data_IF_475054867022
#
_entry.id   IF_475054867022
#
_cell.length_a   1.000
_cell.length_b   1.000
_cell.length_c   1.000
_cell.angle_alpha   90.00
_cell.angle_beta   90.00
_cell.angle_gamma   90.00
#
_symmetry.space_group_name_H-M   'P 1'
#
loop_
_entity.id
_entity.type
_entity.pdbx_description
1 polymer ?
#
# COMPACT_ATOMS: atom_id res chain seq x y z
N UNK A 1 -10.54 -0.04 11.37
CA UNK A 1 -9.99 1.14 12.50
C UNK A 1 -8.92 0.28 13.22
N UNK A 2 -7.79 -0.22 12.37
CA UNK A 2 -6.56 -0.57 13.28
C UNK A 2 -6.29 0.77 13.81
N UNK A 3 -5.86 0.57 14.89
CA UNK A 3 -5.07 2.01 15.86
C UNK A 3 -3.99 2.03 14.88
N UNK A 4 -3.63 3.47 14.59
CA UNK A 4 -2.33 3.57 13.97
C UNK A 4 -1.85 3.90 15.36
N UNK A 5 -0.62 3.55 15.36
CA UNK A 5 0.60 3.25 16.57
C UNK A 5 1.47 4.96 16.43
N UNK A 6 -0.03 6.34 16.41
CA UNK A 6 0.93 7.51 16.02
C UNK A 6 1.02 8.51 17.43
N UNK A 7 1.84 8.35 18.56
CA UNK A 7 2.23 8.68 19.37
C UNK A 7 1.86 10.33 19.00
N UNK A 8 0.61 11.06 19.27
CA UNK A 8 0.71 12.53 19.09
C UNK A 8 0.63 12.94 20.53
N UNK A 9 2.25 14.09 20.35
CA UNK A 9 2.40 14.99 21.76
C UNK A 9 1.69 16.13 21.17
N UNK A 10 0.81 16.59 22.33
CA UNK A 10 -0.41 17.89 22.30
C UNK A 10 0.41 19.05 23.05
N UNK A 11 0.49 20.02 22.33
CA UNK A 11 1.41 21.06 23.21
C UNK A 11 0.38 22.29 22.87
N UNK A 12 -0.71 23.00 24.17
CA UNK A 12 -1.53 23.09 23.71
C UNK A 12 -1.15 24.91 24.57
N UNK A 13 -1.45 25.73 23.54
CA UNK A 13 -1.34 27.31 23.41
C UNK A 13 -2.64 28.06 23.52
N UNK A 14 -3.25 28.54 24.63
CA UNK A 14 -4.33 29.51 24.49
C UNK A 14 -4.63 30.62 24.04
N UNK A 15 -4.63 31.35 23.21
CA UNK A 15 -4.93 32.96 23.20
C UNK A 15 -6.34 33.36 23.38
N UNK A 16 -6.29 34.03 24.37
CA UNK A 16 -7.42 34.87 24.43
C UNK A 16 -7.33 35.77 24.18
N UNK A 17 -8.70 35.49 22.82
CA UNK A 17 -9.26 37.14 22.66
C UNK A 17 -9.80 37.76 22.94
N UNK A 18 -10.60 39.14 23.10
CA UNK A 18 -11.36 40.71 23.99
C UNK A 18 -12.43 41.08 22.78
N UNK A 19 -13.79 40.72 23.20
CA UNK A 19 -14.39 41.25 22.02
C UNK A 19 -14.43 42.87 22.27
N UNK A 20 -14.31 43.60 21.17
CA UNK A 20 -15.43 44.82 21.33
C UNK A 20 -16.29 45.15 19.80
N UNK A 21 -17.70 45.12 20.50
CA UNK A 21 -18.41 45.19 19.78
C UNK A 21 -18.55 46.63 18.79
N UNK A 22 -18.48 46.74 17.97
CA UNK A 22 -19.07 47.58 16.77
C UNK A 22 -20.34 47.73 16.03
N UNK A 23 -21.13 48.05 16.12
CA UNK A 23 -22.86 47.87 15.53
C UNK A 23 -22.20 48.24 14.31
N UNK A 24 -22.51 47.66 12.97
CA UNK A 24 -22.83 48.05 11.35
C UNK A 24 -23.98 47.26 10.97
N UNK A 25 -24.83 47.92 10.77
CA UNK A 25 -26.03 47.68 9.65
C UNK A 25 -25.86 46.27 8.80
N UNK A 26 -27.06 45.72 8.55
CA UNK A 26 -27.02 44.50 7.90
C UNK A 26 -26.96 45.05 6.28
N UNK A 27 -26.06 44.30 5.70
CA UNK A 27 -25.82 44.50 4.25
C UNK A 27 -26.15 43.27 3.63
N UNK A 28 -27.10 43.38 2.92
CA UNK A 28 -27.40 41.86 2.19
C UNK A 28 -26.61 41.09 1.82
N UNK A 29 -27.05 39.66 2.34
CA UNK A 29 -25.49 38.51 2.48
C UNK A 29 -25.87 37.96 0.44
N UNK A 30 -24.82 38.22 -0.11
CA UNK A 30 -24.45 37.57 -0.84
C UNK A 30 -24.82 36.07 -0.21
N UNK A 31 -25.07 35.25 -1.68
CA UNK A 31 -25.09 34.00 -1.63
C UNK A 31 -23.29 33.34 -0.90
N UNK A 32 -23.45 32.49 0.23
CA UNK A 32 -21.99 31.61 0.29
C UNK A 32 -21.46 31.51 -1.42
N UNK A 33 -20.24 31.83 -1.83
CA UNK A 33 -20.02 30.83 -2.94
C UNK A 33 -19.90 29.74 -2.94
N UNK A 34 -20.10 28.60 -3.89
CA UNK A 34 -20.26 27.30 -3.68
C UNK A 34 -18.67 27.01 -2.70
N UNK A 35 -18.27 26.17 -1.69
CA UNK A 35 -17.58 25.58 -1.44
C UNK A 35 -16.45 24.80 -2.35
N UNK A 36 -15.31 25.48 -2.95
CA UNK A 36 -14.01 25.04 -3.91
C UNK A 36 -14.59 23.42 -3.32
N UNK A 37 -14.75 22.58 -5.07
CA UNK A 37 -14.44 20.90 -4.23
C UNK A 37 -12.77 20.87 -3.60
N UNK A 38 -12.87 19.63 -2.86
CA UNK A 38 -11.16 19.55 -2.36
C UNK A 38 -10.82 18.76 -3.36
N UNK A 39 -9.07 19.26 -3.85
CA UNK A 39 -8.61 18.54 -4.88
C UNK A 39 -7.20 17.96 -4.15
N UNK A 40 -7.11 16.70 -5.08
CA UNK A 40 -5.94 15.91 -4.29
C UNK A 40 -4.74 15.90 -5.51
N UNK A 41 -3.94 15.82 -5.14
CA UNK A 41 -2.65 15.31 -6.24
C UNK A 41 -2.53 14.04 -7.10
N UNK A 42 -2.63 14.30 -8.18
CA UNK A 42 -2.54 12.56 -9.32
C UNK A 42 -1.34 13.07 -9.53
N UNK A 43 -0.76 11.64 -9.87
CA UNK A 43 0.43 11.17 -10.87
C UNK A 43 -0.03 10.82 -11.86
N UNK A 44 0.93 10.85 -12.95
CA UNK A 44 0.55 9.66 -14.28
C UNK A 44 1.57 10.00 -14.78
N UNK A 45 1.42 8.94 -15.75
CA UNK A 45 2.45 8.89 -16.87
C UNK A 45 2.21 9.22 -18.52
N UNK A 46 3.04 10.25 -18.99
CA UNK A 46 2.31 10.38 -20.12
C UNK A 46 2.55 9.42 -21.18
N UNK A 47 4.02 9.22 -20.92
CA UNK A 47 4.24 7.77 -21.76
C UNK A 47 4.71 6.76 -21.34
N UNK A 48 4.48 5.72 -21.87
CA UNK A 48 4.04 4.39 -21.36
C UNK A 48 5.24 3.65 -20.58
N UNK A 49 6.73 4.30 -21.02
CA UNK A 49 8.00 4.27 -20.21
C UNK A 49 8.51 5.53 -20.15
N UNK A 50 7.74 6.31 -20.07
CA UNK A 50 8.52 7.69 -19.04
C UNK A 50 8.46 7.87 -18.29
N UNK A 51 8.54 9.17 -17.91
CA UNK A 51 9.09 9.67 -16.55
C UNK A 51 7.51 10.35 -15.89
N UNK A 52 6.84 10.26 -14.44
CA UNK A 52 5.89 11.03 -14.02
C UNK A 52 5.52 12.00 -14.16
N UNK A 53 4.45 12.76 -14.02
CA UNK A 53 4.20 14.05 -14.00
C UNK A 53 3.30 13.97 -12.78
N UNK A 54 3.09 15.53 -12.28
CA UNK A 54 1.97 15.79 -11.45
C UNK A 54 1.34 16.50 -11.52
N UNK A 55 -0.20 16.66 -10.99
CA UNK A 55 -1.00 17.84 -11.42
C UNK A 55 -1.88 17.29 -10.09
N UNK A 56 -3.09 18.11 -10.05
CA UNK A 56 -4.23 18.44 -9.32
C UNK A 56 -5.73 18.22 -9.74
N UNK A 57 -6.14 17.01 -9.20
CA UNK A 57 -7.74 16.85 -9.81
C UNK A 57 -8.66 17.30 -8.44
N UNK A 58 -9.86 17.99 -9.29
CA UNK A 58 -10.84 17.35 -7.92
C UNK A 58 -11.14 16.29 -7.90
N UNK A 59 -11.51 15.78 -6.61
CA UNK A 59 -11.81 14.59 -5.80
C UNK A 59 -13.29 13.42 -6.19
N UNK A 60 -14.61 14.69 -7.01
CA UNK A 60 -15.42 14.16 -6.97
C UNK A 60 -15.67 15.14 -8.89
N UNK A 61 -15.81 14.41 -9.73
CA UNK A 61 -15.65 14.93 -11.01
C UNK A 61 -17.30 14.97 -11.42
N UNK A 62 -17.78 16.36 -11.35
CA UNK A 62 -18.93 16.40 -12.41
C UNK A 62 -18.59 15.83 -13.64
N UNK A 63 -19.00 14.59 -14.54
CA UNK A 63 -19.07 14.20 -15.37
C UNK A 63 -18.60 15.52 -16.32
N UNK A 64 -18.00 15.55 -17.25
CA UNK A 64 -17.43 16.39 -18.11
C UNK A 64 -18.53 15.90 -19.36
N UNK A 65 -18.69 17.75 -19.53
CA UNK A 65 -19.52 18.14 -20.34
C UNK A 65 -21.36 18.05 -20.56
N UNK A 66 -22.16 18.60 -19.31
CA UNK A 66 -23.26 19.28 -19.27
C UNK A 66 -24.65 18.26 -19.62
N UNK A 67 -24.04 16.97 -20.15
CA UNK A 67 -25.28 16.06 -20.48
C UNK A 67 -25.67 15.67 -19.40
N UNK A 68 -27.55 15.26 -19.23
CA UNK A 68 -27.38 14.73 -18.09
C UNK A 68 -27.42 13.48 -18.43
N UNK A 69 -26.89 12.09 -17.86
CA UNK A 69 -26.78 10.88 -17.87
C UNK A 69 -28.28 10.37 -18.23
N UNK A 70 -28.28 9.67 -19.25
CA UNK A 70 -29.72 8.78 -19.58
C UNK A 70 -29.65 8.02 -18.85
N UNK A 71 -30.33 7.95 -18.06
CA UNK A 71 -30.78 6.91 -17.11
C UNK A 71 -31.11 5.73 -17.92
N UNK A 72 -30.36 4.52 -18.23
CA UNK A 72 -30.86 3.80 -18.82
C UNK A 72 -31.71 2.68 -17.68
N UNK A 73 -32.57 2.44 -17.68
CA UNK A 73 -33.64 1.72 -16.96
C UNK A 73 -33.19 0.26 -17.74
N UNK A 74 -32.20 -0.42 -17.55
CA UNK A 74 -32.11 -1.62 -18.53
C UNK A 74 -32.78 -2.73 -17.17
N UNK A 75 -33.50 -3.36 -17.79
CA UNK A 75 -34.51 -4.13 -16.54
C UNK A 75 -33.66 -5.13 -15.76
N UNK A 76 -33.83 -5.21 -14.75
CA UNK A 76 -33.23 -6.28 -13.64
C UNK A 76 -32.99 -7.43 -14.39
N UNK A 77 -32.12 -7.40 -14.48
CA UNK A 77 -30.98 -8.69 -14.43
C UNK A 77 -30.91 -9.36 -12.99
N UNK A 78 -30.64 -10.05 -12.21
CA UNK A 78 -29.97 -10.25 -10.92
C UNK A 78 -28.75 -9.26 -11.16
N UNK A 79 -28.30 -8.30 -10.74
CA UNK A 79 -27.39 -7.86 -10.90
C UNK A 79 -25.89 -7.88 -10.26
N UNK A 80 -25.14 -8.52 -10.64
CA UNK A 80 -23.43 -8.73 -9.69
C UNK A 80 -23.26 -7.34 -8.97
N UNK A 81 -23.77 -5.88 -9.35
CA UNK A 81 -23.26 -5.03 -8.80
C UNK A 81 -23.10 -4.81 -7.36
N UNK A 82 -21.79 -4.67 -6.81
CA UNK A 82 -21.24 -4.99 -5.60
C UNK A 82 -21.21 -6.16 -5.24
N UNK A 83 -20.64 -6.90 -6.25
CA UNK A 83 -20.39 -8.80 -5.56
C UNK A 83 -18.77 -8.35 -5.13
N UNK A 84 -18.70 -8.92 -4.26
CA UNK A 84 -17.09 -9.33 -3.55
C UNK A 84 -16.45 -10.62 -4.32
N UNK A 85 -15.45 -10.49 -5.11
CA UNK A 85 -14.94 -11.80 -5.70
C UNK A 85 -13.31 -12.12 -4.73
N UNK A 86 -12.90 -13.08 -4.78
CA UNK A 86 -11.96 -13.58 -3.50
C UNK A 86 -10.99 -14.29 -5.31
N UNK A 87 -10.05 -12.90 -5.57
CA UNK A 87 -8.92 -13.06 -6.56
C UNK A 87 -7.46 -13.99 -5.85
N UNK A 88 -7.19 -13.35 -4.64
CA UNK A 88 -6.36 -14.21 -3.88
C UNK A 88 -6.18 -13.72 -2.34
N UNK A 89 -6.81 -14.76 -1.46
CA UNK A 89 -7.04 -14.68 -0.16
C UNK A 89 -5.90 -15.58 0.50
N UNK A 90 -4.89 -14.99 1.22
CA UNK A 90 -3.76 -15.71 2.35
C UNK A 90 -3.75 -15.53 3.75
N UNK A 91 -5.12 -14.70 4.11
CA UNK A 91 -5.06 -14.67 5.49
C UNK A 91 -6.26 -14.16 6.12
N UNK A 92 -6.09 -13.93 6.94
CA UNK A 92 -7.37 -12.93 7.84
C UNK A 92 -7.16 -11.45 7.40
N UNK A 93 -8.03 -10.70 7.36
CA UNK A 93 -7.98 -9.02 6.58
C UNK A 93 -7.26 -8.23 8.01
N UNK A 94 -7.37 -9.03 9.01
CA UNK A 94 -6.80 -8.16 10.14
C UNK A 94 -5.42 -8.66 10.21
N UNK A 95 -4.69 -9.69 9.39
CA UNK A 95 -3.49 -9.83 9.42
C UNK A 95 -2.86 -9.77 8.39
N UNK A 96 -3.23 -9.09 7.30
CA UNK A 96 -2.88 -8.79 5.84
C UNK A 96 -3.03 -7.63 5.20
N UNK A 97 -2.33 -6.99 4.26
CA UNK A 97 -2.70 -6.27 3.50
C UNK A 97 -3.80 -6.79 2.47
N UNK A 98 -4.86 -5.40 2.68
CA UNK A 98 -5.95 -5.81 1.76
C UNK A 98 -6.23 -5.17 0.40
N UNK A 99 -6.11 -5.55 -0.65
CA UNK A 99 -5.63 -4.96 -2.04
C UNK A 99 -7.36 -5.09 -2.29
N UNK A 100 -8.43 -4.23 -2.48
CA UNK A 100 -9.48 -3.81 -3.73
C UNK A 100 -8.88 -3.34 -5.18
N UNK A 101 -9.61 -4.17 -6.10
CA UNK A 101 -9.90 -4.26 -7.24
C UNK A 101 -11.23 -3.92 -7.73
N UNK A 102 -11.09 -2.80 -8.11
CA UNK A 102 -12.50 -2.61 -8.81
C UNK A 102 -12.92 -2.28 -10.35
N UNK A 103 -13.70 -2.73 -11.19
CA UNK A 103 -13.51 -2.45 -12.48
C UNK A 103 -14.82 -1.26 -12.83
N UNK A 104 -14.07 -0.76 -14.10
CA UNK A 104 -15.15 0.30 -14.49
C UNK A 104 -15.37 0.23 -15.90
N UNK A 105 -16.31 0.71 -16.40
CA UNK A 105 -17.22 0.50 -17.85
C UNK A 105 -16.81 -1.03 -18.54
N UNK A 106 -17.30 -1.60 -17.28
CA UNK A 106 -17.83 -2.92 -17.68
C UNK A 106 -18.97 -3.31 -17.58
N UNK A 107 -20.11 -3.73 -18.10
CA UNK A 107 -21.44 -4.05 -18.43
C UNK A 107 -21.62 -5.35 -17.84
N UNK A 108 -22.92 -5.41 -17.07
CA UNK A 108 -23.35 -6.84 -16.13
C UNK A 108 -23.20 -8.16 -17.08
N UNK A 109 -23.14 -8.20 -18.66
CA UNK A 109 -22.41 -9.10 -19.29
C UNK A 109 -21.17 -9.49 -19.66
N UNK A 110 -20.08 -8.40 -18.63
CA UNK A 110 -19.30 -8.04 -19.07
C UNK A 110 -18.04 -8.49 -17.65
N UNK A 111 -18.70 -8.57 -16.49
CA UNK A 111 -17.84 -8.72 -15.06
C UNK A 111 -16.97 -10.22 -15.71
N UNK A 112 -16.90 -11.30 -16.29
CA UNK A 112 -15.71 -12.00 -16.42
C UNK A 112 -14.55 -11.72 -17.06
N UNK A 113 -14.72 -10.35 -18.18
CA UNK A 113 -13.89 -9.87 -18.76
C UNK A 113 -13.29 -8.97 -17.37
N UNK A 114 -14.02 -8.34 -16.87
CA UNK A 114 -13.40 -7.88 -15.77
C UNK A 114 -12.42 -8.46 -14.51
N UNK A 115 -12.87 -9.52 -14.48
CA UNK A 115 -12.38 -10.55 -13.28
C UNK A 115 -10.86 -11.35 -13.72
N UNK A 116 -11.08 -11.56 -15.21
CA UNK A 116 -9.85 -11.86 -16.63
C UNK A 116 -8.88 -10.89 -16.37
N UNK A 117 -9.38 -9.37 -16.45
CA UNK A 117 -8.41 -8.39 -16.27
C UNK A 117 -8.01 -7.99 -15.24
N UNK A 118 -8.88 -8.00 -13.72
CA UNK A 118 -8.07 -7.94 -12.32
C UNK A 118 -7.12 -9.04 -12.32
N UNK A 119 -6.99 -10.72 -12.69
CA UNK A 119 -5.79 -11.26 -12.77
C UNK A 119 -4.98 -11.19 -13.17
N UNK A 120 -5.34 -10.52 -14.73
CA UNK A 120 -4.41 -10.36 -15.65
C UNK A 120 -3.01 -9.27 -14.78
N UNK A 121 -3.97 -8.10 -14.74
CA UNK A 121 -3.19 -7.10 -14.17
C UNK A 121 -2.36 -7.51 -12.73
N UNK A 122 -3.09 -7.84 -11.77
CA UNK A 122 -2.36 -8.54 -10.09
C UNK A 122 -1.48 -9.30 -10.75
N UNK A 123 -1.44 -10.61 -11.58
CA UNK A 123 -0.17 -11.10 -11.98
C UNK A 123 1.07 -10.33 -12.47
N UNK A 124 1.12 -9.18 -13.29
CA UNK A 124 1.77 -8.33 -13.80
C UNK A 124 2.52 -7.28 -12.92
N UNK A 125 1.87 -7.15 -11.43
CA UNK A 125 2.19 -5.81 -10.43
C UNK A 125 2.99 -7.10 -9.78
N UNK A 126 2.57 -8.54 -9.22
CA UNK A 126 3.31 -9.36 -8.84
C UNK A 126 4.24 -10.26 -9.40
N UNK A 127 4.86 -9.91 -10.87
CA UNK A 127 5.74 -10.59 -10.86
C UNK A 127 6.95 -9.39 -10.78
N UNK A 128 6.76 -8.54 -10.47
CA UNK A 128 7.81 -7.37 -9.77
C UNK A 128 7.97 -7.68 -8.37
N UNK A 129 9.77 -7.61 -8.15
CA UNK A 129 10.29 -8.07 -6.92
C UNK A 129 10.34 -6.80 -5.94
N UNK A 130 10.04 -6.42 -4.67
CA UNK A 130 9.57 -7.41 -3.92
C UNK A 130 7.98 -7.95 -3.97
N UNK A 131 7.06 -7.14 -4.69
CA UNK A 131 5.50 -8.14 -4.44
C UNK A 131 5.90 -9.34 -5.01
N UNK A 132 6.36 -9.92 -5.84
CA UNK A 132 6.25 -11.53 -5.92
C UNK A 132 7.02 -12.46 -4.92
N UNK A 133 7.89 -12.55 -4.12
CA UNK A 133 8.25 -12.86 -2.93
C UNK A 133 7.51 -12.49 -1.59
N UNK A 134 6.61 -11.65 -1.41
CA UNK A 134 6.10 -11.12 -0.62
C UNK A 134 4.17 -11.33 -0.46
N UNK A 135 4.16 -12.02 -1.96
CA UNK A 135 1.95 -11.88 -1.83
C UNK A 135 1.71 -12.77 -0.48
N UNK A 136 2.11 -13.35 0.15
CA UNK A 136 1.78 -14.29 1.23
C UNK A 136 0.93 -12.96 2.35
N UNK A 137 1.74 -11.71 1.99
CA UNK A 137 1.47 -11.23 3.29
C UNK A 137 -0.11 -10.13 2.72
N UNK A 138 -0.62 -10.24 1.54
CA UNK A 138 -2.03 -9.97 0.76
C UNK A 138 -2.75 -10.60 0.43
N UNK A 139 -4.13 -10.12 0.92
CA UNK A 139 -5.43 -9.98 0.50
C UNK A 139 -6.13 -9.15 -0.79
N UNK A 140 -6.36 -9.59 -2.12
CA UNK A 140 -7.02 -9.39 -2.91
C UNK A 140 -8.05 -9.59 -3.48
N UNK A 141 -8.85 -8.74 -3.21
CA UNK A 141 -10.21 -8.34 -3.29
C UNK A 141 -10.76 -8.38 -4.94
N UNK A 142 -11.77 -8.66 -5.36
CA UNK A 142 -12.15 -7.90 -6.57
C UNK A 142 -14.04 -7.18 -5.90
N UNK A 143 -14.44 -6.08 -6.79
CA UNK A 143 -15.40 -5.70 -6.94
C UNK A 143 -16.34 -5.43 -8.08
N UNK A 144 -17.56 -5.92 -8.05
CA UNK A 144 -17.96 -5.82 -9.26
C UNK A 144 -18.77 -4.39 -9.34
N UNK A 145 -18.22 -3.41 -9.97
CA UNK A 145 -19.06 -2.12 -10.28
C UNK A 145 -19.93 -1.94 -11.88
N UNK A 146 -20.86 -2.54 -11.79
CA UNK A 146 -21.79 -2.90 -12.99
C UNK A 146 -22.04 -1.27 -13.89
N UNK A 147 -21.62 -0.98 -14.72
CA UNK A 147 -21.53 -0.11 -15.53
C UNK A 147 -23.01 -0.05 -16.81
N UNK A 148 -23.32 1.16 -17.19
CA UNK A 148 -24.26 0.94 -17.84
C UNK A 148 -23.99 1.23 -19.46
N UNK A 149 -22.78 1.36 -19.82
CA UNK A 149 -22.06 1.43 -20.73
C UNK A 149 -20.97 0.65 -20.78
N UNK A 150 -20.29 0.02 -22.26
CA UNK A 150 -19.11 -0.38 -22.15
C UNK A 150 -18.17 0.65 -23.15
N UNK A 151 -16.83 0.29 -22.07
CA UNK A 151 -15.93 1.64 -22.03
C UNK A 151 -16.12 2.68 -21.08
N UNK A 152 -14.76 3.38 -21.20
CA UNK A 152 -14.84 4.80 -20.38
C UNK A 152 -15.06 6.20 -21.83
N UNK A 153 -15.55 6.94 -20.62
CA UNK A 153 -15.55 8.50 -21.38
C UNK A 153 -13.67 9.05 -21.90
N UNK A 154 -14.06 9.31 -22.86
CA UNK A 154 -12.41 9.57 -23.65
C UNK A 154 -12.11 8.99 -24.74
N UNK A 155 -12.53 7.80 -24.74
CA UNK A 155 -12.20 6.48 -25.26
C UNK A 155 -13.09 6.08 -26.59
N UNK A 156 -12.45 6.09 -27.92
CA UNK A 156 -11.57 6.26 -28.68
C UNK A 156 -11.11 8.06 -28.68
N UNK A 157 -11.81 8.56 -28.47
CA UNK A 157 -11.75 10.01 -28.65
C UNK A 157 -12.79 10.91 -27.98
N UNK A 158 -11.78 12.09 -27.64
CA UNK A 158 -12.40 12.97 -26.16
C UNK A 158 -13.44 13.67 -26.19
N UNK A 159 -14.40 13.24 -27.35
CA UNK A 159 -15.54 13.80 -27.32
C UNK A 159 -16.79 12.98 -26.64
N UNK A 160 -16.55 11.34 -26.90
CA UNK A 160 -17.24 10.10 -26.06
C UNK A 160 -17.49 10.36 -24.56
N UNK A 161 -18.75 10.23 -24.72
CA UNK A 161 -18.99 10.07 -23.18
C UNK A 161 -19.58 8.98 -22.88
N UNK A 162 -19.84 8.20 -21.42
CA UNK A 162 -20.29 7.10 -20.83
C UNK A 162 -20.71 6.98 -20.26
N UNK A 163 -21.54 6.44 -19.30
CA UNK A 163 -22.53 6.07 -18.56
C UNK A 163 -21.56 5.17 -17.94
N UNK A 164 -20.79 5.54 -17.12
CA UNK A 164 -20.10 4.04 -15.92
C UNK A 164 -20.15 4.43 -14.88
N UNK A 165 -20.11 2.87 -13.99
CA UNK A 165 -19.97 3.22 -12.23
C UNK A 165 -19.76 3.90 -11.88
N UNK A 166 -17.92 4.25 -11.81
CA UNK A 166 -17.23 5.19 -11.23
C UNK A 166 -16.75 6.38 -11.98
N UNK A 167 -17.90 6.30 -12.81
CA UNK A 167 -17.35 7.69 -13.80
C UNK A 167 -15.89 7.99 -14.38
N UNK A 168 -15.33 6.66 -14.57
CA UNK A 168 -14.01 6.82 -15.40
C UNK A 168 -13.97 7.83 -16.17
N UNK A 169 -13.07 8.25 -16.66
CA UNK A 169 -12.54 9.34 -17.98
C UNK A 169 -10.93 9.78 -18.47
N UNK A 170 -11.15 9.75 -19.45
CA UNK A 170 -9.79 10.08 -20.02
C UNK A 170 -9.60 11.57 -20.44
N UNK A 171 -8.22 12.03 -20.28
CA UNK A 171 -8.26 13.43 -21.00
C UNK A 171 -8.38 14.67 -19.60
N UNK A 172 -8.73 13.86 -18.51
CA UNK A 172 -8.36 15.01 -17.37
C UNK A 172 -7.44 15.84 -17.24
N UNK A 173 -7.83 16.95 -16.25
CA UNK A 173 -6.76 17.93 -16.56
C UNK A 173 -6.51 18.44 -17.94
N UNK A 174 -6.50 18.17 -19.09
CA UNK A 174 -6.26 18.47 -20.33
C UNK A 174 -4.85 16.99 -21.08
N UNK A 175 -4.98 16.04 -20.19
CA UNK A 175 -3.88 15.20 -20.58
C UNK A 175 -4.60 14.02 -20.80
N UNK A 176 -4.36 13.84 -22.33
CA UNK A 176 -4.81 12.71 -22.69
C UNK A 176 -4.98 10.97 -21.67
N UNK A 177 -3.47 10.90 -21.06
CA UNK A 177 -3.68 9.52 -20.73
C UNK A 177 -3.49 9.50 -19.23
N UNK A 178 -4.33 10.76 -18.79
CA UNK A 178 -4.50 11.13 -16.90
C UNK A 178 -5.64 10.14 -17.13
N UNK A 179 -6.41 9.24 -16.24
CA UNK A 179 -7.54 8.46 -16.21
C UNK A 179 -8.05 8.96 -14.94
N UNK A 180 -8.94 9.84 -14.61
CA UNK A 180 -9.32 9.86 -12.96
C UNK A 180 -11.25 9.62 -12.69
N UNK A 181 -11.34 9.17 -11.80
CA UNK A 181 -12.18 8.49 -11.41
C UNK A 181 -13.26 9.27 -10.08
N UNK A 182 -14.53 9.45 -9.91
CA UNK A 182 -15.26 9.27 -8.83
C UNK A 182 -14.79 8.89 -7.64
N UNK A 183 -13.88 9.52 -6.95
CA UNK A 183 -13.32 8.83 -5.76
C UNK A 183 -14.63 8.70 -4.64
N UNK A 184 -15.10 9.39 -4.39
CA UNK A 184 -16.97 9.20 -3.71
C UNK A 184 -16.96 7.36 -4.19
N UNK A 185 -17.38 7.68 -5.42
CA UNK A 185 -17.87 6.23 -5.75
C UNK A 185 -17.27 4.68 -5.76
N UNK A 186 -15.54 4.89 -6.08
CA UNK A 186 -14.66 4.69 -5.58
C UNK A 186 -14.80 3.62 -3.98
N UNK A 187 -14.94 4.74 -3.72
CA UNK A 187 -14.88 4.66 -1.78
C UNK A 187 -16.11 3.73 -1.61
N UNK A 188 -17.29 3.77 -1.90
CA UNK A 188 -18.74 3.35 -2.21
C UNK A 188 -18.52 1.88 -2.36
N UNK A 189 -17.84 1.37 -3.79
CA UNK A 189 -17.38 0.24 -4.01
C UNK A 189 -16.25 -0.78 -3.34
N UNK A 190 -15.32 0.34 -3.00
CA UNK A 190 -14.25 -0.45 -2.37
C UNK A 190 -14.25 -0.68 -0.69
N UNK A 191 -15.63 -0.21 0.01
CA UNK A 191 -16.05 -0.14 1.01
C UNK A 191 -17.06 -1.36 1.52
N UNK A 192 -17.30 -2.22 -0.33
CA UNK A 192 -18.21 -3.69 0.21
C UNK A 192 -17.24 -4.65 0.26
N UNK A 193 -15.84 -4.90 0.08
CA UNK A 193 -14.71 -5.56 0.40
C UNK A 193 -14.55 -5.62 2.01
N UNK A 194 -13.91 -6.99 2.34
CA UNK A 194 -14.21 -6.85 4.08
C UNK A 194 -13.31 -5.77 4.51
N UNK A 195 -11.79 -4.99 4.10
CA UNK A 195 -10.90 -4.24 4.49
C UNK A 195 -10.72 -3.82 2.90
N UNK A 196 -10.24 -2.45 2.62
CA UNK A 196 -9.42 -1.59 1.75
C UNK A 196 -8.53 -1.17 2.53
N UNK A 197 -7.19 -1.27 2.29
CA UNK A 197 -5.78 -0.38 2.65
C UNK A 197 -5.76 0.24 1.36
N UNK A 198 -5.70 -0.38 0.36
CA UNK A 198 -5.08 0.13 -1.06
C UNK A 198 -6.47 -0.25 -2.34
N UNK A 199 -7.17 0.78 -2.93
CA UNK A 199 -7.66 0.61 -4.08
C UNK A 199 -7.02 0.27 -5.46
N UNK A 200 -7.46 -0.05 -6.32
CA UNK A 200 -7.13 -0.34 -7.62
C UNK A 200 -8.37 -0.07 -8.51
N UNK A 201 -8.73 1.24 -9.28
CA UNK A 201 -9.66 0.92 -10.61
C UNK A 201 -9.09 0.35 -11.87
N UNK A 202 -9.68 -1.03 -12.13
CA UNK A 202 -9.26 -1.05 -13.66
C UNK A 202 -10.42 -0.34 -14.49
N UNK A 203 -10.07 0.46 -15.46
CA UNK A 203 -11.31 0.78 -16.50
C UNK A 203 -11.12 0.26 -17.92
N UNK A 204 -12.15 -0.38 -18.12
CA UNK A 204 -12.48 -0.99 -19.45
C UNK A 204 -11.89 -0.55 -20.80
N UNK A 205 -10.79 -0.21 -21.20
CA UNK A 205 -9.87 0.38 -22.49
C UNK A 205 -8.72 -0.47 -22.53
N UNK A 206 -8.63 -0.40 -24.13
CA UNK A 206 -6.89 -0.63 -24.63
C UNK A 206 -5.94 0.13 -24.81
N UNK A 207 -6.62 1.79 -24.65
CA UNK A 207 -5.78 3.29 -24.55
C UNK A 207 -4.86 3.14 -23.34
N UNK A 208 -3.59 3.39 -23.35
CA UNK A 208 -2.49 3.61 -22.41
C UNK A 208 -2.88 4.45 -21.57
N UNK A 209 -3.21 4.24 -20.46
CA UNK A 209 -2.99 5.39 -19.11
C UNK A 209 -3.38 5.03 -17.81
N UNK A 210 -3.08 6.27 -16.84
CA UNK A 210 -3.57 5.55 -15.33
C UNK A 210 -3.43 6.70 -14.64
N UNK A 211 -3.31 6.85 -13.18
CA UNK A 211 -2.77 7.71 -12.43
C UNK A 211 -2.94 6.66 -11.20
N UNK A 212 -1.92 7.59 -9.97
CA UNK A 212 -1.95 7.58 -8.24
C UNK A 212 -3.03 8.81 -7.85
N UNK A 213 -3.79 8.57 -7.13
CA UNK A 213 -4.10 9.46 -6.06
C UNK A 213 -3.87 9.23 -4.80
N UNK A 214 -2.88 10.67 -4.03
CA UNK A 214 -1.89 10.72 -3.25
C UNK A 214 -2.95 11.56 -2.40
N UNK A 215 -2.65 11.57 -0.99
CA UNK A 215 -3.19 12.58 0.40
C UNK A 215 -4.99 12.15 0.48
N UNK A 216 -5.59 11.64 -0.12
CA UNK A 216 -7.18 10.76 -0.15
C UNK A 216 -7.21 10.74 1.55
N UNK A 217 -6.31 10.41 2.49
CA UNK A 217 -6.72 10.54 3.71
C UNK A 217 -6.77 11.85 4.42
N UNK A 218 -6.45 12.60 3.81
CA UNK A 218 -6.66 14.39 4.55
C UNK A 218 -7.59 14.61 4.37
N UNK A 219 -8.22 14.59 2.84
CA UNK A 219 -9.49 13.90 2.67
C UNK A 219 -10.66 13.46 2.88
N UNK A 220 -10.52 12.86 4.49
CA UNK A 220 -11.26 11.42 5.01
C UNK A 220 -11.53 10.31 4.35
N UNK A 221 -10.43 10.01 3.56
CA UNK A 221 -10.98 8.37 2.66
C UNK A 221 -10.18 7.74 3.52
N UNK A 222 -11.00 6.42 3.72
CA UNK A 222 -10.25 5.17 4.78
C UNK A 222 -8.90 4.48 4.25
N UNK A 223 -8.35 4.97 2.95
CA UNK A 223 -7.63 4.36 2.35
C UNK A 223 -6.02 4.81 1.56
N UNK A 224 -5.24 4.03 2.22
CA UNK A 224 -3.79 5.06 1.43
C UNK A 224 -3.22 5.50 0.57
N UNK A 225 -4.32 5.05 -0.88
CA UNK A 225 -4.27 5.28 -1.98
C UNK A 225 -4.89 4.29 -3.12
N UNK A 226 -5.49 5.58 -4.33
CA UNK A 226 -6.31 5.02 -5.30
C UNK A 226 -5.12 4.99 -6.47
N UNK A 227 -5.35 3.76 -7.17
CA UNK A 227 -4.58 3.65 -8.36
C UNK A 227 -5.43 3.35 -9.44
N UNK A 228 -5.61 4.37 -10.95
CA UNK A 228 -6.40 3.98 -11.83
C UNK A 228 -5.69 3.47 -12.95
N UNK A 229 -5.95 2.55 -13.96
CA UNK A 229 -5.40 1.41 -14.84
C UNK A 229 -6.01 1.42 -16.38
N UNK A 230 -6.13 1.10 -16.99
CA UNK A 230 -6.47 0.67 -18.22
C UNK A 230 -6.17 -0.79 -17.94
N UNK A 231 -6.93 -1.23 -18.83
CA UNK A 231 -7.15 -3.00 -19.19
C UNK A 231 -6.59 -3.97 -19.68
N UNK A 232 -6.72 -3.12 -20.91
CA UNK A 232 -5.92 -3.81 -21.97
C UNK A 232 -4.56 -3.27 -22.18
N UNK A 233 -4.03 -2.85 -21.54
CA UNK A 233 -2.46 -2.08 -21.83
C UNK A 233 -1.30 -2.60 -20.81
N UNK A 234 -0.13 -2.94 -20.58
CA UNK A 234 -0.06 -4.19 -19.78
C UNK A 234 1.48 -2.89 -19.36
N UNK A 235 1.40 -2.14 -19.78
CA UNK A 235 2.64 -0.68 -19.01
C UNK A 235 1.20 -0.41 -18.03
N UNK A 236 -0.17 0.11 -18.52
CA UNK A 236 -0.76 0.18 -17.48
C UNK A 236 -0.65 -0.26 -16.06
N UNK A 237 -0.36 -1.39 -15.85
CA UNK A 237 0.12 -2.22 -14.55
C UNK A 237 1.18 -1.38 -13.90
N UNK A 238 2.32 -1.15 -14.28
CA UNK A 238 3.47 -0.65 -14.32
C UNK A 238 3.25 0.94 -12.90
N UNK A 239 2.04 1.45 -13.58
CA UNK A 239 1.15 2.54 -12.74
C UNK A 239 0.96 2.32 -11.88
N UNK A 240 0.07 1.14 -11.53
CA UNK A 240 0.21 0.83 -10.17
C UNK A 240 1.07 0.29 -9.66
N UNK A 241 1.64 -0.30 -9.42
CA UNK A 241 3.18 -0.90 -9.04
C UNK A 241 3.94 -0.03 -8.56
N UNK A 242 4.28 1.49 -9.36
CA UNK A 242 4.66 2.42 -8.82
C UNK A 242 3.90 3.51 -7.50
N UNK A 243 2.60 3.28 -7.90
CA UNK A 243 1.57 3.60 -6.95
C UNK A 243 1.40 3.20 -5.63
N UNK A 244 1.48 1.70 -5.20
CA UNK A 244 1.23 0.84 -4.14
C UNK A 244 2.45 1.07 -3.56
N UNK A 245 4.00 1.54 -4.62
CA UNK A 245 5.28 2.04 -3.89
C UNK A 245 5.23 2.52 -3.08
N UNK A 246 4.20 4.20 -2.98
CA UNK A 246 3.96 5.60 -2.21
C UNK A 246 3.40 4.71 -0.66
N UNK A 247 2.60 4.33 -0.76
CA UNK A 247 1.91 3.41 0.03
C UNK A 247 2.43 2.79 1.00
N UNK A 248 3.38 1.64 0.18
CA UNK A 248 3.25 0.58 1.07
C UNK A 248 5.04 1.13 1.25
N UNK A 249 5.95 1.60 0.50
CA UNK A 249 7.43 1.22 0.89
C UNK A 249 7.41 2.85 1.38
N UNK A 250 6.48 3.93 1.35
CA UNK A 250 6.85 5.27 1.53
C UNK A 250 7.92 5.89 0.69
N UNK A 251 8.20 5.52 -0.53
CA UNK A 251 9.36 5.95 -1.45
C UNK A 251 8.82 7.65 -2.03
N UNK A 252 9.44 8.21 -1.82
CA UNK A 252 9.51 9.63 -3.02
C UNK A 252 9.73 9.16 -4.48
N UNK A 253 9.41 9.93 -5.17
CA UNK A 253 9.58 10.18 -7.00
C UNK A 253 10.81 10.44 -6.98
N UNK A 254 11.09 9.70 -8.11
CA UNK A 254 12.85 9.85 -8.47
C UNK A 254 13.25 10.72 -9.91
N UNK A 255 12.12 11.21 -10.35
CA UNK A 255 12.25 12.27 -11.55
C UNK A 255 12.19 13.46 -11.20
N UNK A 256 12.51 14.19 -12.14
CA UNK A 256 13.04 15.27 -12.05
C UNK A 256 11.99 16.30 -13.11
N UNK A 257 11.89 17.90 -12.49
CA UNK A 257 11.43 19.04 -13.50
C UNK A 257 12.26 19.47 -13.70
N UNK A 258 13.09 20.03 -15.22
CA UNK A 258 13.98 20.93 -14.75
C UNK A 258 13.11 22.99 -14.25
N UNK A 259 12.31 22.65 -14.73
CA UNK A 259 11.77 24.01 -14.07
C UNK A 259 11.33 24.18 -12.24
N UNK A 260 11.35 23.20 -11.38
CA UNK A 260 12.40 23.04 -10.08
C UNK A 260 13.78 23.63 -9.55
N UNK A 261 14.80 23.46 -10.64
CA UNK A 261 16.01 23.64 -10.31
C UNK A 261 16.91 23.12 -8.63
N UNK A 262 17.44 23.88 -8.62
CA UNK A 262 17.92 23.66 -7.42
C UNK A 262 17.75 23.17 -5.89
N UNK A 263 17.52 22.34 -5.62
CA UNK A 263 16.64 22.15 -3.89
C UNK A 263 17.72 22.60 -3.15
N UNK A 264 17.14 23.64 -2.28
CA UNK A 264 18.26 24.34 -1.15
C UNK A 264 17.73 24.10 0.74
N UNK A 265 16.81 22.86 1.04
CA UNK A 265 16.23 22.46 1.72
C UNK A 265 16.93 21.67 2.47
N UNK A 266 16.66 20.70 4.15
CA UNK A 266 17.12 19.94 4.75
C UNK A 266 17.28 18.88 4.00
N UNK A 267 17.55 17.43 4.74
CA UNK A 267 17.66 16.20 4.32
C UNK A 267 15.85 16.05 4.22
N UNK A 268 15.82 14.88 3.49
CA UNK A 268 14.23 14.49 3.24
C UNK A 268 13.98 13.38 4.34
N UNK A 269 12.97 13.10 4.40
CA UNK A 269 12.21 11.71 5.06
C UNK A 269 12.59 10.38 4.34
N UNK A 270 12.33 10.53 2.95
CA UNK A 270 12.17 9.49 2.25
C UNK A 270 13.23 8.60 2.07
N UNK A 271 13.03 7.55 2.48
CA UNK A 271 14.67 6.45 2.38
C UNK A 271 15.16 6.30 0.90
N UNK A 272 14.64 6.87 -0.24
CA UNK A 272 15.05 6.99 -1.69
C UNK A 272 15.43 8.07 -2.12
N UNK A 273 15.25 9.25 -1.20
CA UNK A 273 15.79 10.60 -1.87
C UNK A 273 17.30 11.17 -0.65
N UNK A 274 18.12 11.41 -0.99
CA UNK A 274 18.54 12.64 0.30
C UNK A 274 19.27 13.54 -0.66
N UNK A 275 20.43 14.59 0.67
CA UNK A 275 20.95 15.42 0.43
C UNK A 275 22.67 15.06 0.08
N UNK A 276 22.94 13.97 0.57
CA UNK A 276 24.01 13.40 1.01
C UNK A 276 25.00 12.92 -0.20
N UNK A 277 25.89 12.98 -0.30
CA UNK A 277 26.91 12.66 -1.17
C UNK A 277 26.81 11.29 -0.96
N UNK A 278 27.71 9.91 -1.59
CA UNK A 278 28.47 8.62 -1.03
C UNK A 278 29.04 8.69 0.26
N UNK A 279 30.19 9.62 0.20
CA UNK A 279 30.77 9.76 0.78
C UNK A 279 30.35 10.16 2.57
N UNK A 280 29.63 11.52 2.08
CA UNK A 280 28.39 11.85 3.11
C UNK A 280 27.61 10.94 4.39
N UNK A 281 27.17 10.06 3.36
CA UNK A 281 26.11 8.95 3.45
C UNK A 281 26.74 7.82 4.02
N UNK A 282 27.92 7.22 3.82
CA UNK A 282 28.60 6.33 4.40
C UNK A 282 29.23 7.03 6.14
N UNK A 283 29.81 8.23 5.38
CA UNK A 283 31.00 8.86 6.86
C UNK A 283 29.46 8.76 8.11
N UNK A 284 28.43 9.31 7.63
CA UNK A 284 27.36 9.60 8.55
C UNK A 284 26.23 8.65 9.21
N UNK A 285 26.67 7.23 8.05
CA UNK A 285 25.70 5.76 8.10
C UNK A 285 24.40 6.36 7.97
N UNK A 286 23.93 6.74 7.30
CA UNK A 286 22.52 7.49 6.97
C UNK A 286 22.21 6.85 5.92
N UNK A 287 20.60 6.80 5.48
CA UNK A 287 19.84 6.63 4.62
C UNK A 287 20.42 4.95 3.81
N UNK A 288 20.79 5.02 2.58
CA UNK A 288 21.72 3.37 1.90
C UNK A 288 22.84 3.29 1.91
N UNK A 289 23.03 4.23 3.22
CA UNK A 289 25.10 3.68 3.24
C UNK A 289 25.31 2.04 3.26
N UNK A 290 24.12 1.33 3.45
CA UNK A 290 24.10 -0.24 3.14
C UNK A 290 24.36 -0.93 2.25
N UNK A 291 23.96 0.11 1.39
CA UNK A 291 23.60 -0.63 -0.38
C UNK A 291 24.74 -0.19 -1.27
N UNK A 292 25.78 1.15 -0.55
CA UNK A 292 26.61 1.82 -1.69
C UNK A 292 27.50 0.84 -2.16
N UNK A 293 27.59 0.80 -3.56
CA UNK A 293 28.75 0.29 -3.98
C UNK A 293 28.16 -1.46 -4.29
N UNK A 294 26.77 -1.67 -3.95
CA UNK A 294 26.65 -3.19 -4.61
C UNK A 294 25.81 -3.14 -6.12
N UNK A 295 25.67 -4.08 -6.30
CA UNK A 295 25.32 -4.44 -7.73
C UNK A 295 24.07 -4.11 -7.68
N UNK A 296 23.21 -3.82 -8.71
CA UNK A 296 21.74 -3.24 -8.14
C UNK A 296 20.81 -3.86 -9.37
N UNK A 297 19.68 -4.71 -9.38
CA UNK A 297 18.74 -5.09 -10.43
C UNK A 297 18.33 -4.22 -11.28
N UNK A 298 18.42 -3.38 -11.03
CA UNK A 298 17.98 -1.14 -11.99
C UNK A 298 19.25 -1.73 -12.98
N UNK A 299 20.20 -2.20 -12.47
CA UNK A 299 21.63 -2.28 -13.69
C UNK A 299 22.49 -1.27 -12.34
N UNK A 300 23.48 -1.85 -13.16
CA UNK A 300 24.98 -0.61 -12.33
C UNK A 300 25.16 -1.11 -10.88
N UNK A 301 25.45 0.05 -10.03
CA UNK A 301 25.74 -0.10 -8.52
C UNK A 301 24.91 0.82 -8.11
N UNK A 302 24.39 0.89 -6.61
CA UNK A 302 24.30 1.81 -5.61
C UNK A 302 24.81 3.44 -5.17
N UNK A 303 24.82 4.31 -5.37
CA UNK A 303 25.65 5.07 -5.63
C UNK A 303 24.43 6.31 -5.15
N UNK A 304 24.74 7.71 -5.28
CA UNK A 304 24.30 8.81 -5.32
C UNK A 304 23.85 9.65 -6.78
N UNK A 305 23.01 9.17 -7.62
CA UNK A 305 22.87 10.21 -8.24
C UNK A 305 21.95 11.36 -8.56
N UNK A 306 22.76 12.26 -9.24
CA UNK A 306 21.54 13.22 -9.20
C UNK A 306 20.70 13.37 -9.84
N UNK A 307 19.38 14.26 -9.44
CA UNK A 307 18.09 14.65 -10.00
C UNK A 307 17.18 13.58 -8.87
N UNK A 308 16.60 13.55 -7.77
CA UNK A 308 15.10 13.02 -7.40
C UNK A 308 14.46 13.98 -6.67
N UNK A 309 13.09 13.27 -5.96
CA UNK A 309 12.09 14.45 -5.67
C UNK A 309 11.61 16.01 -6.58
N UNK A 310 11.23 15.63 -7.58
CA UNK A 310 11.28 16.72 -8.62
C UNK A 310 12.57 17.63 -8.76
N UNK A 311 13.66 17.19 -8.39
CA UNK A 311 14.35 18.38 -8.26
C UNK A 311 15.76 17.67 -9.48
N UNK A 312 16.29 18.19 -10.17
CA UNK A 312 17.32 18.15 -11.33
C UNK A 312 18.68 18.50 -10.40
N UNK A 313 19.26 18.86 -9.13
CA UNK A 313 20.03 19.37 -8.34
C UNK A 313 20.16 19.16 -6.86
N UNK A 314 20.95 18.82 -6.14
CA UNK A 314 21.17 18.98 -5.03
C UNK A 314 19.99 17.75 -3.98
N UNK A 315 19.94 17.04 -5.01
CA UNK A 315 18.87 16.02 -4.26
C UNK A 315 19.16 14.50 -5.43
N UNK A 316 19.91 13.37 -4.29
CA UNK A 316 20.40 11.88 -4.98
C UNK A 316 19.65 11.23 -4.86
N UNK A 317 19.24 10.64 -5.74
CA UNK A 317 18.51 8.78 -5.87
C UNK A 317 19.84 8.12 -5.50
N UNK A 318 19.14 6.48 -5.48
CA UNK A 318 20.09 5.35 -5.34
C UNK A 318 20.64 4.92 -6.53
N UNK A 319 20.12 4.90 -7.83
CA UNK A 319 20.54 4.29 -8.73
C UNK A 319 20.37 5.25 -10.36
N UNK A 320 20.54 4.65 -11.27
CA UNK A 320 20.53 5.65 -12.71
C UNK A 320 18.81 5.56 -12.84
N UNK A 321 18.48 4.52 -12.43
CA UNK A 321 16.83 4.39 -13.17
C UNK A 321 16.21 3.34 -12.12
N UNK A 322 15.11 3.56 -11.83
CA UNK A 322 14.03 2.61 -11.02
C UNK A 322 12.68 2.60 -11.88
N UNK A 323 11.54 1.93 -11.36
CA UNK A 323 10.12 2.05 -11.18
C UNK A 323 9.50 3.34 -10.82
N UNK A 324 10.28 4.05 -9.38
CA UNK A 324 10.39 4.97 -9.09
C UNK A 324 10.58 6.31 -9.90
N UNK A 325 11.40 6.54 -10.86
CA UNK A 325 12.02 7.37 -12.06
C UNK A 325 10.77 7.23 -13.17
N UNK A 326 10.97 6.01 -13.51
CA UNK A 326 10.29 6.10 -15.40
C UNK A 326 10.24 4.45 -15.15
N UNK A 327 8.81 4.24 -15.89
CA UNK A 327 8.17 3.31 -16.41
C UNK A 327 9.06 2.20 -17.49
N UNK A 328 10.09 2.70 -18.16
CA UNK A 328 11.03 1.59 -18.80
C UNK A 328 11.72 0.75 -18.28
N UNK A 329 11.60 0.32 -16.97
CA UNK A 329 12.09 -0.46 -15.82
C UNK A 329 10.55 -1.17 -14.68
N UNK A 330 11.07 -2.12 -14.84
CA UNK A 330 10.12 -3.05 -13.92
C UNK A 330 10.90 -3.16 -12.60
N UNK A 331 11.77 -2.84 -12.37
CA UNK A 331 12.55 -3.35 -10.95
C UNK A 331 12.88 -1.81 -10.23
N UNK A 332 12.74 -1.79 -8.78
CA UNK A 332 12.89 -0.92 -7.98
C UNK A 332 14.54 -1.28 -7.21
N UNK A 333 14.76 0.04 -7.03
CA UNK A 333 16.99 -0.28 -6.57
C UNK A 333 16.36 -0.65 -5.19
N UNK A 334 17.61 -1.82 -4.95
CA UNK A 334 17.69 -2.05 -3.81
C UNK A 334 17.51 -1.18 -2.40
N UNK A 335 17.37 -0.05 -2.03
CA UNK A 335 17.09 0.54 -1.13
C UNK A 335 15.58 0.77 -0.89
N UNK A 336 14.89 0.75 -1.98
CA UNK A 336 13.63 0.79 -2.23
C UNK A 336 12.71 -0.73 -2.10
N UNK A 337 13.73 -1.57 -2.32
CA UNK A 337 12.77 -3.40 -1.90
C UNK A 337 12.88 -3.21 -0.81
N UNK A 338 13.88 -2.29 -0.06
CA UNK A 338 13.99 -3.00 1.34
C UNK A 338 12.96 -2.09 1.89
N UNK A 339 12.72 -0.98 1.74
CA UNK A 339 12.04 0.07 1.95
C UNK A 339 10.37 -0.91 1.97
N UNK A 340 9.83 -1.25 0.64
CA UNK A 340 8.68 -1.99 0.15
C UNK A 340 8.97 -3.29 1.48
N UNK A 341 10.11 -3.61 1.54
CA UNK A 341 10.14 -5.08 2.76
C UNK A 341 9.67 -4.61 3.75
N UNK A 342 9.94 -3.50 4.30
CA UNK A 342 9.67 -3.14 5.65
C UNK A 342 8.13 -2.80 5.53
N UNK A 343 7.57 -2.04 4.66
CA UNK A 343 6.02 -1.68 4.68
C UNK A 343 5.45 -2.90 4.69
N UNK A 344 5.80 -4.16 4.08
CA UNK A 344 4.74 -5.07 3.78
C UNK A 344 4.35 -6.10 4.95
N UNK A 345 5.88 -5.45 6.24
CA UNK A 345 5.96 -6.17 7.60
C UNK A 345 4.90 -5.09 8.49
N UNK A 346 4.70 -3.93 8.30
CA UNK A 346 4.39 -3.07 8.54
C UNK A 346 2.39 -2.86 8.60
N UNK A 347 2.29 -3.64 7.62
CA UNK A 347 0.66 -3.87 7.04
C UNK A 347 0.42 -5.08 7.30
N UNK A 348 0.94 -5.91 7.83
CA UNK A 348 0.77 -7.32 7.70
C UNK A 348 1.14 -7.86 8.54
N UNK A 349 0.76 -9.15 9.20
CA UNK A 349 1.58 -10.52 10.00
C UNK A 349 2.02 -11.84 9.38
N UNK A 350 3.04 -11.50 9.49
CA UNK A 350 3.69 -12.91 8.89
C UNK A 350 3.76 -14.13 9.98
N UNK A 351 3.51 -14.16 10.97
CA UNK A 351 3.21 -15.48 12.01
C UNK A 351 2.26 -15.21 12.78
N UNK A 352 0.84 -16.06 12.73
CA UNK A 352 -0.44 -15.89 13.39
C UNK A 352 -0.08 -17.54 14.40
N UNK A 353 -1.00 -17.63 15.37
CA UNK A 353 -1.76 -19.03 15.93
C UNK A 353 -2.57 -19.05 16.16
N UNK A 354 -3.08 -20.33 16.16
CA UNK A 354 -4.45 -20.69 16.52
C UNK A 354 -4.82 -20.89 18.11
N UNK A 355 -3.66 -20.29 18.86
CA UNK A 355 -3.80 -20.55 20.38
C UNK A 355 -3.48 -19.69 21.00
N UNK A 356 -4.20 -18.42 21.41
CA UNK A 356 -4.64 -17.43 21.91
C UNK A 356 -3.18 -16.81 23.13
N UNK A 357 -2.74 -16.16 22.44
CA UNK A 357 -1.50 -15.70 23.86
C UNK A 357 -2.34 -14.70 25.15
N UNK A 358 -3.10 -14.16 24.96
CA UNK A 358 -4.19 -13.94 26.37
C UNK A 358 -4.17 -14.37 27.69
N UNK A 359 -4.50 -16.00 27.14
CA UNK A 359 -4.70 -17.07 28.37
C UNK A 359 -3.79 -18.23 28.79
N UNK A 360 -3.72 -18.29 30.70
CA UNK A 360 -2.39 -19.40 30.58
C UNK A 360 -2.89 -20.58 30.04
N UNK A 361 -1.72 -21.47 29.53
CA UNK A 361 -2.33 -22.52 28.75
C UNK A 361 -1.39 -23.48 29.43
N UNK A 362 -1.70 -24.74 29.60
CA UNK A 362 -1.04 -25.97 30.16
C UNK A 362 0.70 -26.47 29.99
N UNK A 363 1.49 -26.85 30.66
CA UNK A 363 2.67 -27.47 30.02
C UNK A 363 2.90 -28.08 29.03
N UNK A 364 1.45 -29.41 28.88
CA UNK A 364 1.42 -30.15 27.79
C UNK A 364 -0.06 -29.61 26.74
N UNK A 365 -0.04 -28.24 26.84
CA UNK A 365 -0.95 -27.87 25.67
C UNK A 365 -0.02 -28.33 24.32
N UNK A 366 -0.44 -28.17 23.34
CA UNK A 366 0.28 -28.13 22.34
C UNK A 366 0.15 -26.43 21.60
N UNK A 367 0.90 -26.20 21.10
CA UNK A 367 1.01 -24.93 20.36
C UNK A 367 0.89 -25.26 18.85
N UNK A 368 0.51 -24.66 18.00
CA UNK A 368 0.61 -24.22 16.78
C UNK A 368 1.04 -23.13 16.18
N UNK A 369 1.75 -23.27 15.01
CA UNK A 369 2.30 -21.06 14.64
C UNK A 369 1.81 -21.57 13.13
N UNK A 370 1.15 -21.05 12.17
CA UNK A 370 1.13 -20.47 11.20
C UNK A 370 1.59 -19.29 10.51
N UNK A 371 2.57 -19.98 9.06
CA UNK A 371 3.37 -18.15 8.42
C UNK A 371 2.33 -18.27 7.65
N UNK A 372 2.76 -17.07 7.09
CA UNK A 372 2.55 -16.40 5.39
C UNK A 372 3.36 -17.26 4.60
N UNK A 373 2.85 -17.67 3.45
CA UNK A 373 3.48 -18.18 2.60
C UNK A 373 4.46 -17.40 1.95
N UNK A 374 5.66 -17.13 2.08
CA UNK A 374 6.69 -16.07 1.21
C UNK A 374 7.75 -16.90 0.64
N UNK A 375 8.11 -16.30 -0.45
CA UNK A 375 9.03 -16.57 -1.21
C UNK A 375 10.36 -16.23 -1.57
N UNK A 376 11.10 -16.70 -2.30
CA UNK A 376 12.03 -15.54 -3.02
C UNK A 376 13.30 -14.88 -2.32
N UNK A 377 12.71 -13.41 -2.54
CA UNK A 377 13.78 -12.69 -1.39
C UNK A 377 13.39 -12.93 0.11
N UNK A 378 12.14 -13.57 0.26
CA UNK A 378 12.42 -13.75 1.97
C UNK A 378 12.47 -15.18 2.26
N UNK A 379 12.55 -14.96 3.85
CA UNK A 379 13.22 -16.66 4.52
C UNK A 379 12.94 -16.45 6.32
N UNK A 380 12.02 -16.13 6.08
CA UNK A 380 11.79 -16.08 8.03
C UNK A 380 11.93 -16.96 8.91
N UNK A 381 12.99 -16.87 9.93
CA UNK A 381 13.10 -18.31 10.48
C UNK A 381 12.37 -18.31 11.73
N UNK A 382 11.52 -19.33 12.18
CA UNK A 382 11.41 -19.63 13.94
C UNK A 382 12.14 -20.42 14.56
N UNK A 383 12.22 -19.42 15.49
CA UNK A 383 12.88 -19.59 17.11
C UNK A 383 11.80 -19.67 17.93
N UNK A 384 12.56 -20.78 19.16
CA UNK A 384 11.60 -20.90 20.30
C UNK A 384 12.85 -20.40 21.19
N UNK A 385 11.86 -19.74 22.29
CA UNK A 385 12.51 -19.59 23.18
C UNK A 385 11.67 -20.14 25.05
N UNK A 386 12.69 -20.24 25.65
CA UNK A 386 11.70 -20.52 26.99
C UNK A 386 11.95 -19.34 27.82
N UNK A 387 10.99 -18.73 28.81
CA UNK A 387 11.74 -17.78 30.09
C UNK A 387 13.05 -16.82 29.06
N UNK A 388 12.75 -15.86 27.75
CA UNK A 388 14.07 -15.90 27.24
C UNK A 388 15.33 -16.48 26.70
N UNK A 389 15.20 -17.95 26.93
CA UNK A 389 16.56 -18.64 26.99
C UNK A 389 16.12 -19.31 25.44
N UNK A 390 16.90 -19.20 24.40
CA UNK A 390 16.47 -19.92 23.19
C UNK A 390 16.95 -21.19 23.16
N UNK A 391 15.97 -22.08 22.26
CA UNK A 391 15.55 -23.65 22.48
C UNK A 391 15.98 -24.33 20.92
N UNK A 392 17.60 -24.23 20.76
CA UNK A 392 17.85 -24.19 19.40
C UNK A 392 17.37 -25.37 18.88
N UNK A 393 16.83 -26.59 19.18
CA UNK A 393 16.56 -27.68 18.95
C UNK A 393 15.20 -27.85 18.27
N UNK A 394 14.82 -26.55 18.39
CA UNK A 394 13.10 -26.52 18.25
C UNK A 394 12.98 -25.10 16.79
N UNK A 395 13.83 -24.70 16.44
CA UNK A 395 14.19 -23.60 15.19
C UNK A 395 13.84 -24.33 14.28
N UNK A 396 12.64 -23.46 13.65
CA UNK A 396 11.76 -23.92 12.42
C UNK A 396 10.40 -24.56 12.42
N UNK A 397 10.15 -25.41 13.90
CA UNK A 397 9.05 -25.66 14.37
C UNK A 397 8.03 -25.04 14.23
N UNK A 398 6.88 -25.55 13.37
CA UNK A 398 5.90 -24.51 13.88
C UNK A 398 4.92 -25.45 15.08
N UNK A 399 4.97 -26.19 15.16
CA UNK A 399 4.22 -26.98 16.41
C UNK A 399 5.05 -27.75 17.55
N UNK A 400 5.22 -27.24 18.28
CA UNK A 400 5.46 -27.93 19.65
C UNK A 400 4.57 -27.92 21.21
N UNK A 401 5.28 -28.65 22.18
CA UNK A 401 4.44 -28.40 23.92
C UNK A 401 5.58 -27.84 24.37
N UNK A 402 5.20 -27.11 25.19
CA UNK A 402 5.95 -26.45 26.32
C UNK A 402 6.81 -27.25 27.14
N UNK A 403 6.36 -28.67 27.34
CA UNK A 403 7.05 -29.92 27.97
C UNK A 403 8.42 -30.33 27.26
N UNK A 404 8.24 -30.05 26.00
CA UNK A 404 9.48 -30.40 25.04
C UNK A 404 10.46 -29.34 24.95
N UNK A 405 9.86 -28.31 25.19
CA UNK A 405 11.30 -27.22 25.17
C UNK A 405 11.85 -27.34 26.42
N UNK A 406 11.36 -27.77 27.80
CA UNK A 406 12.29 -28.03 28.79
C UNK A 406 11.71 -26.77 29.67
N UNK A 407 10.13 -26.37 29.56
CA UNK A 407 9.79 -25.65 30.87
C UNK A 407 9.16 -27.24 31.69
N UNK A 408 10.03 -26.35 32.98
CA UNK A 408 10.03 -27.33 33.90
C UNK A 408 8.53 -28.03 34.58
N UNK A 409 8.64 -28.79 35.72
CA UNK A 409 6.87 -28.97 36.61
C UNK A 409 7.61 -28.49 37.75
N UNK A 410 7.69 -27.16 38.04
CA UNK A 410 8.16 -26.90 39.19
C UNK A 410 6.65 -25.95 40.08
N UNK A 411 5.60 -26.09 39.63
CA UNK A 411 4.63 -25.23 39.83
C UNK A 411 4.86 -23.76 39.49
N UNK A 412 5.68 -22.94 39.08
CA UNK A 412 5.51 -22.19 38.97
C UNK A 412 5.47 -21.03 37.43
N UNK A 413 4.98 -20.08 37.38
CA UNK A 413 4.90 -19.82 35.84
C UNK A 413 5.82 -19.63 34.68
N UNK A 414 6.14 -19.76 33.65
CA UNK A 414 6.60 -19.60 32.98
C UNK A 414 6.33 -19.03 31.76
N UNK A 415 7.45 -18.63 30.30
CA UNK A 415 7.16 -18.06 29.32
C UNK A 415 7.36 -18.82 28.18
N UNK A 416 6.52 -19.08 27.28
CA UNK A 416 7.08 -19.41 25.64
C UNK A 416 6.49 -18.61 24.84
N UNK A 417 7.89 -18.26 23.90
CA UNK A 417 7.60 -17.21 23.22
C UNK A 417 8.50 -17.74 21.61
N UNK A 418 7.53 -17.27 20.54
CA UNK A 418 8.41 -17.68 18.94
C UNK A 418 8.49 -16.48 18.36
N UNK A 419 9.18 -16.20 17.55
CA UNK A 419 9.39 -15.49 16.94
C UNK A 419 9.80 -15.99 15.39
N UNK A 420 9.20 -15.08 14.16
CA UNK A 420 9.83 -15.14 12.90
C UNK A 420 10.36 -13.86 12.63
N UNK A 421 11.32 -14.28 12.08
CA UNK A 421 12.55 -12.77 12.10
C UNK A 421 13.03 -13.04 10.32
N UNK A 422 13.01 -12.33 9.19
CA UNK A 422 13.40 -12.04 7.99
C UNK A 422 14.92 -11.83 8.37
N UNK A 423 15.52 -12.82 7.70
CA UNK A 423 17.58 -12.71 7.99
C UNK A 423 17.93 -12.34 6.65
N UNK A 424 17.27 -12.32 5.29
CA UNK A 424 17.70 -12.59 4.16
C UNK A 424 18.66 -11.26 4.14
N UNK A 425 19.52 -11.47 2.97
CA UNK A 425 19.98 -10.23 2.42
C UNK A 425 19.49 -9.15 1.62
N UNK A 426 18.06 -9.41 1.47
CA UNK A 426 17.57 -8.17 1.16
C UNK A 426 16.55 -7.35 1.81
N UNK A 427 17.16 -7.82 3.60
CA UNK A 427 17.07 -6.80 4.92
C UNK A 427 18.42 -6.39 5.64
N UNK A 428 18.78 -5.56 5.53
CA UNK A 428 20.33 -5.27 6.16
C UNK A 428 20.33 -4.34 6.99
N UNK A 429 19.38 -3.69 6.95
CA UNK A 429 18.90 -2.24 7.99
C UNK A 429 18.63 -3.10 9.33
N UNK A 430 19.08 -3.32 10.36
CA UNK A 430 18.54 -3.67 11.91
C UNK A 430 17.17 -2.58 12.34
N UNK A 431 16.40 -1.89 11.71
CA UNK A 431 15.43 -0.86 11.80
C UNK A 431 14.24 -1.64 11.17
N UNK A 432 14.67 -1.66 9.84
CA UNK A 432 13.63 -2.99 8.54
C UNK A 432 13.47 -4.24 9.76
N UNK A 433 14.45 -4.91 9.89
CA UNK A 433 14.57 -6.32 10.78
C UNK A 433 13.74 -6.01 11.57
N UNK A 434 13.95 -5.17 12.77
CA UNK A 434 13.38 -5.35 13.91
C UNK A 434 11.65 -4.73 13.52
N UNK A 435 11.51 -4.23 12.80
CA UNK A 435 9.97 -3.97 11.82
C UNK A 435 9.57 -5.47 11.29
N UNK A 436 10.52 -6.12 10.55
CA UNK A 436 10.04 -7.74 9.80
C UNK A 436 10.38 -8.53 11.45
N UNK A 437 10.42 -8.04 12.23
CA UNK A 437 10.55 -9.15 13.32
C UNK A 437 9.25 -9.62 14.25
N UNK A 438 8.16 -10.41 13.85
CA UNK A 438 7.10 -10.88 14.50
C UNK A 438 7.77 -11.73 15.77
N UNK A 439 6.37 -11.28 16.95
CA UNK A 439 6.56 -12.40 18.44
C UNK A 439 5.46 -12.70 18.43
N UNK A 440 5.18 -13.91 19.27
CA UNK A 440 4.30 -14.24 19.96
C UNK A 440 4.62 -15.24 21.17
N UNK A 441 4.29 -14.67 22.49
CA UNK A 441 4.22 -15.13 23.77
C UNK A 441 3.41 -15.89 24.36
N UNK A 442 3.30 -16.96 25.09
CA UNK A 442 2.31 -17.59 25.89
C UNK A 442 2.70 -17.72 27.16
N UNK A 443 2.19 -17.38 28.43
CA UNK A 443 2.10 -17.87 29.92
C UNK A 443 1.95 -19.19 29.60
N UNK A 444 2.44 -20.14 30.52
CA UNK A 444 2.15 -21.65 30.59
C UNK A 444 2.20 -21.52 32.12
N UNK A 445 1.53 -22.57 32.61
CA UNK A 445 1.59 -23.25 33.78
C UNK A 445 2.11 -24.16 34.09
N UNK A 446 3.13 -24.08 34.76
CA UNK A 446 4.24 -25.64 35.19
C UNK A 446 3.30 -26.51 36.17
N UNK A 447 2.10 -26.47 35.85
CA UNK A 447 1.16 -27.44 37.53
C UNK A 447 1.98 -28.83 37.46
N UNK A 448 2.45 -28.96 38.62
CA UNK A 448 3.00 -30.37 38.83
C UNK A 448 1.84 -31.44 38.96
N UNK A 449 2.15 -32.52 38.86
CA UNK A 449 0.79 -33.79 38.39
C UNK A 449 -0.07 -33.68 40.09
N UNK A 450 -1.19 -33.49 39.82
CA UNK A 450 -1.80 -33.34 40.77
C UNK A 450 -1.59 -34.61 41.79
N UNK A 451 -1.06 -34.08 43.05
CA UNK A 451 -1.28 -35.30 44.21
C UNK A 451 -2.16 -35.97 44.29
N UNK A 452 -2.81 -37.33 43.61
CA UNK A 452 -3.83 -38.10 44.35
C UNK A 452 -3.37 -38.40 45.79
N UNK A 453 -4.06 -37.95 46.79
CA UNK A 453 -3.85 -38.51 47.52
C UNK A 453 -5.35 -39.39 47.96
N UNK A 454 -4.53 -40.48 48.98
CA UNK A 454 -5.03 -42.19 48.76
C UNK A 454 -6.38 -42.10 49.72
#
# INVERSE_FOLDING_TARGET
>A
MRTNRSTAISVGVAFTAIIGAALATPAAALDPEPAQKPRVSVEYFPEPGGEGRRTEVPVNTDTVSGRPAARSLAPAAETTDGEVGKLSVTGSSADRLDVVIVGDGYTADQQEAFHSAAATKWAAITDIEPYSSYQGLMNVWTVDAVSAESGITGDPTADVAKDTALGSYFWCSETERLICADIDKVASYAAKAPEADLVIVISNSTKYGGAGYSGLEAEGYPFDGVSTLSSDNVQSSMIAAHEIAHSVGLLADEYTYDSYGTWTGGELPDINSSTFTAEQMAANRTKWYRWLGESDPTGGTVGTYEGSSYYPFGIYRPTGNSIMRALNISEFNLPGREAMIAGFYREANALSSAVATDSAILRTSRIKVSRAELTGLAAPELRWYVDGRPVKRAQGYSSVVPAALGVPADGRTHTVTVTSVDRTASVRDPEVRAEATEKLTWTVKASGHGSHQH
#
